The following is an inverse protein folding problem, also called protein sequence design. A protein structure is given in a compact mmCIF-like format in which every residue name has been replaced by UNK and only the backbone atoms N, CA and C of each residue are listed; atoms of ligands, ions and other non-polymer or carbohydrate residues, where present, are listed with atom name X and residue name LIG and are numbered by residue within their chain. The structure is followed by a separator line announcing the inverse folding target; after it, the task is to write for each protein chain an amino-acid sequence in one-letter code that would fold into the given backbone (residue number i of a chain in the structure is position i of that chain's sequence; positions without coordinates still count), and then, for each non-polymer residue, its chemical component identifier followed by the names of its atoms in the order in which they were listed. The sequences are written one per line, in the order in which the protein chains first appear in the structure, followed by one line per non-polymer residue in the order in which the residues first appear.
data_IF_694319271194
#
_entry.id   IF_694319271194
#
_cell.length_a   1.000
_cell.length_b   1.000
_cell.length_c   1.000
_cell.angle_alpha   90.00
_cell.angle_beta   90.00
_cell.angle_gamma   90.00
#
_symmetry.space_group_name_H-M   'P 1'
#
loop_
_entity.id
_entity.type
_entity.pdbx_description
1 polymer ?
#
# COMPACT_ATOMS: atom_id res chain seq x y z
N UNK A 1 -41.32 3.21 0.63
CA UNK A 1 -41.31 2.51 -0.60
C UNK A 1 -40.72 1.32 -0.87
N UNK A 2 -41.34 0.16 -0.36
CA UNK A 2 -40.82 -1.06 0.43
C UNK A 2 -40.44 -2.19 -1.19
N UNK A 3 -40.30 -1.62 -2.08
CA UNK A 3 -40.28 -2.68 -3.37
C UNK A 3 -39.57 -2.42 -4.29
N UNK A 4 -38.41 -1.36 -4.20
CA UNK A 4 -37.27 -1.46 -5.04
C UNK A 4 -36.50 -2.55 -5.13
N UNK A 5 -36.62 -3.73 -5.78
CA UNK A 5 -35.82 -4.84 -5.61
C UNK A 5 -34.21 -4.66 -6.08
N UNK A 6 -33.69 -5.20 -5.32
CA UNK A 6 -31.76 -4.72 -4.97
C UNK A 6 -31.20 -4.55 -6.54
N UNK A 7 -31.64 -5.18 -7.41
CA UNK A 7 -31.27 -4.81 -8.58
C UNK A 7 -31.59 -3.79 -8.87
N UNK A 8 -32.53 -2.82 -9.53
CA UNK A 8 -33.38 -2.23 -10.16
C UNK A 8 -32.32 -0.89 -9.21
N UNK A 9 -32.15 -0.94 -7.64
CA UNK A 9 -31.13 0.01 -7.11
C UNK A 9 -29.85 0.03 -7.37
N UNK A 10 -29.54 -1.42 -7.96
CA UNK A 10 -27.74 -1.73 -8.18
C UNK A 10 -27.67 -1.01 -9.55
N UNK A 11 -28.68 -1.29 -10.43
CA UNK A 11 -28.92 -0.35 -12.12
C UNK A 11 -28.59 1.36 -12.02
N UNK A 12 -29.54 1.30 -10.95
CA UNK A 12 -29.54 3.37 -10.59
C UNK A 12 -28.37 3.81 -10.02
N UNK A 13 -27.77 3.17 -9.40
CA UNK A 13 -26.42 3.51 -8.89
C UNK A 13 -25.50 3.05 -9.75
N UNK A 14 -25.19 2.36 -10.67
CA UNK A 14 -24.06 2.27 -11.84
C UNK A 14 -24.71 2.99 -13.14
N UNK A 15 -25.74 3.78 -13.08
CA UNK A 15 -25.65 4.93 -13.65
C UNK A 15 -25.75 5.95 -12.99
N UNK A 16 -25.49 6.47 -11.84
CA UNK A 16 -24.57 7.36 -10.75
C UNK A 16 -23.48 7.78 -11.11
N UNK A 17 -22.86 7.68 -12.22
CA UNK A 17 -22.15 8.36 -12.95
C UNK A 17 -22.35 9.44 -13.92
N UNK A 18 -23.53 9.01 -14.85
CA UNK A 18 -24.26 9.73 -15.22
C UNK A 18 -24.66 11.03 -14.95
N UNK A 19 -24.90 11.21 -13.40
CA UNK A 19 -26.14 11.91 -12.45
C UNK A 19 -24.91 12.97 -12.41
N UNK A 20 -23.68 13.17 -12.83
CA UNK A 20 -22.82 14.53 -12.75
C UNK A 20 -23.25 15.32 -11.41
N UNK A 21 -22.91 14.37 -10.48
CA UNK A 21 -23.80 15.05 -8.52
C UNK A 21 -22.70 16.17 -8.20
N UNK A 22 -21.53 16.09 -8.74
CA UNK A 22 -21.03 17.37 -8.33
C UNK A 22 -21.08 18.75 -8.78
N UNK A 23 -21.61 18.52 -10.42
CA UNK A 23 -22.17 19.71 -11.08
C UNK A 23 -23.50 20.32 -10.50
N UNK A 24 -24.61 19.05 -10.02
CA UNK A 24 -25.52 19.50 -9.22
C UNK A 24 -25.24 20.32 -7.85
N UNK A 25 -24.40 20.17 -7.27
CA UNK A 25 -23.68 20.70 -6.43
C UNK A 25 -23.21 21.71 -6.80
N UNK A 26 -22.43 22.32 -7.54
CA UNK A 26 -21.84 23.20 -7.82
C UNK A 26 -22.72 24.37 -8.38
N UNK A 27 -24.26 24.02 -8.57
CA UNK A 27 -25.29 24.66 -9.24
C UNK A 27 -25.76 25.56 -7.78
N UNK A 28 -25.49 24.79 -6.83
CA UNK A 28 -26.78 25.02 -5.86
C UNK A 28 -25.44 25.87 -4.81
N UNK A 29 -24.53 25.84 -5.69
CA UNK A 29 -23.25 26.65 -5.09
C UNK A 29 -22.01 26.25 -3.62
N UNK A 30 -22.10 25.24 -4.00
CA UNK A 30 -21.34 24.29 -2.96
C UNK A 30 -19.86 24.13 -3.57
N UNK A 31 -18.76 24.17 -2.57
CA UNK A 31 -17.29 23.80 -3.25
C UNK A 31 -17.39 22.47 -3.31
N UNK A 32 -17.19 22.01 -4.52
CA UNK A 32 -17.17 20.58 -4.91
C UNK A 32 -15.64 19.75 -5.24
N UNK A 33 -15.33 18.90 -3.72
CA UNK A 33 -14.05 18.45 -4.45
C UNK A 33 -14.50 16.73 -4.63
N UNK A 34 -13.95 16.18 -5.45
CA UNK A 34 -14.17 14.79 -5.86
C UNK A 34 -12.53 14.20 -5.85
N UNK A 35 -13.19 12.84 -4.71
CA UNK A 35 -11.75 11.89 -4.82
C UNK A 35 -12.18 10.41 -4.94
N UNK A 36 -10.81 9.40 -4.55
CA UNK A 36 -11.07 8.02 -4.91
C UNK A 36 -11.25 7.82 -3.20
N UNK A 37 -12.61 7.01 -3.26
CA UNK A 37 -12.68 6.84 -1.38
C UNK A 37 -11.76 5.76 -1.04
N UNK A 38 -11.38 5.19 -1.73
CA UNK A 38 -10.66 4.07 -1.66
C UNK A 38 -8.88 4.45 -1.18
N UNK A 39 -8.44 5.42 -1.42
CA UNK A 39 -7.06 6.64 -1.37
C UNK A 39 -7.33 7.62 0.25
N UNK A 40 -7.00 6.96 1.42
CA UNK A 40 -6.83 7.77 2.71
C UNK A 40 -5.92 9.03 2.49
N UNK A 41 -5.23 9.27 1.69
CA UNK A 41 -4.14 9.97 1.64
C UNK A 41 -5.00 11.42 0.55
N UNK A 42 -6.07 11.04 -0.45
CA UNK A 42 -6.89 11.62 -1.23
C UNK A 42 -8.14 12.36 -0.42
N UNK A 43 -8.61 11.08 0.41
CA UNK A 43 -9.84 12.01 1.84
C UNK A 43 -8.96 12.97 2.49
N UNK A 44 -7.62 12.33 3.54
CA UNK A 44 -7.41 13.66 4.00
C UNK A 44 -7.10 15.00 3.74
N UNK A 45 -6.94 15.05 2.29
CA UNK A 45 -6.21 16.24 1.55
C UNK A 45 -6.87 17.22 1.43
N UNK A 46 -8.76 16.30 0.70
CA UNK A 46 -9.88 16.64 0.39
C UNK A 46 -10.24 17.39 1.64
N UNK A 47 -10.17 16.76 3.01
CA UNK A 47 -10.86 17.48 4.05
C UNK A 47 -10.13 18.93 4.91
N UNK A 48 -8.90 18.86 4.32
CA UNK A 48 -8.18 20.11 4.60
C UNK A 48 -8.29 21.00 3.42
N UNK A 49 -8.41 20.50 2.51
CA UNK A 49 -8.50 21.20 1.51
C UNK A 49 -10.01 22.26 1.51
N UNK A 50 -11.10 21.50 2.19
CA UNK A 50 -12.83 21.46 2.59
C UNK A 50 -12.40 22.76 3.60
N UNK A 51 -11.82 22.26 4.65
CA UNK A 51 -11.78 23.23 5.78
C UNK A 51 -11.04 24.64 5.88
N UNK A 52 -10.16 24.83 4.62
CA UNK A 52 -9.67 26.07 3.81
C UNK A 52 -10.88 27.02 3.31
N UNK A 53 -11.54 26.31 3.00
CA UNK A 53 -12.52 27.52 1.79
C UNK A 53 -13.59 27.91 2.83
N UNK A 54 -13.96 29.38 2.85
CA UNK A 54 -14.93 30.43 3.39
C UNK A 54 -15.60 30.65 2.55
N UNK A 55 -16.68 31.65 3.46
CA UNK A 55 -17.70 31.61 2.59
C UNK A 55 -18.68 30.93 1.84
N UNK A 56 -18.58 29.80 1.75
CA UNK A 56 -19.67 29.00 0.84
C UNK A 56 -19.30 27.29 1.73
N UNK A 57 -20.41 26.32 1.86
CA UNK A 57 -20.47 25.28 2.40
C UNK A 57 -19.29 24.34 1.13
N UNK A 58 -18.77 23.09 1.06
CA UNK A 58 -17.79 22.13 1.10
C UNK A 58 -18.66 20.66 1.12
N UNK A 59 -18.81 20.32 -0.41
CA UNK A 59 -18.89 18.75 -0.30
C UNK A 59 -17.84 17.92 -0.42
N UNK A 60 -17.76 16.91 0.08
CA UNK A 60 -16.56 16.00 -0.25
C UNK A 60 -17.54 14.33 -1.17
N UNK A 61 -17.03 14.65 -2.29
CA UNK A 61 -17.55 13.20 -3.15
C UNK A 61 -16.85 12.21 -3.08
N UNK A 62 -16.86 11.06 -2.56
CA UNK A 62 -15.73 9.96 -2.39
C UNK A 62 -16.13 8.64 -3.06
N UNK A 63 -15.60 8.64 -4.11
CA UNK A 63 -15.84 7.38 -5.24
C UNK A 63 -15.67 6.03 -4.78
N UNK A 64 -16.26 5.41 -4.12
CA UNK A 64 -16.11 4.26 -3.32
C UNK A 64 -16.50 2.83 -4.61
N UNK A 65 -15.96 1.62 -4.23
CA UNK A 65 -16.60 0.22 -4.80
C UNK A 65 -17.28 -0.43 -3.49
N UNK A 66 -18.31 -0.79 -3.81
CA UNK A 66 -19.23 -1.32 -2.85
C UNK A 66 -18.27 -2.81 -2.29
N UNK A 67 -17.58 -3.67 -1.22
CA UNK A 67 -17.22 -4.73 -1.19
C UNK A 67 -15.87 -4.78 -1.50
N UNK A 68 -15.36 -3.35 -1.75
CA UNK A 68 -13.74 -3.19 -2.48
C UNK A 68 -12.62 -4.34 -1.34
N UNK A 69 -12.31 -5.23 -2.41
CA UNK A 69 -11.03 -6.01 -1.86
C UNK A 69 -11.10 -7.23 -1.79
N UNK A 70 -13.02 -7.79 -1.77
CA UNK A 70 -13.68 -8.83 -2.13
C UNK A 70 -14.41 -9.21 -2.72
N UNK A 71 -13.62 -9.97 -3.98
CA UNK A 71 -14.26 -10.33 -5.24
C UNK A 71 -15.79 -10.81 -5.48
N UNK A 72 -16.13 -11.70 -4.43
CA UNK A 72 -17.63 -12.03 -4.52
C UNK A 72 -18.46 -10.71 -3.86
N UNK A 73 -18.07 -9.72 -3.22
CA UNK A 73 -18.24 -8.65 -2.89
C UNK A 73 -18.65 -7.59 -3.49
N UNK A 74 -17.36 -7.17 -4.17
CA UNK A 74 -17.25 -6.27 -5.09
C UNK A 74 -18.45 -5.76 -5.83
N UNK A 75 -18.70 -4.56 -6.26
CA UNK A 75 -20.24 -3.94 -7.00
C UNK A 75 -21.74 -5.24 -6.72
N UNK A 76 -21.48 -5.81 -5.68
CA UNK A 76 -23.01 -6.71 -5.80
C UNK A 76 -24.23 -6.60 -4.61
N UNK A 77 -24.80 -5.87 -5.23
CA UNK A 77 -25.76 -5.78 -4.17
C UNK A 77 -26.43 -6.38 -3.69
N UNK A 78 -26.44 -7.77 -3.82
CA UNK A 78 -26.82 -9.05 -2.65
C UNK A 78 -26.34 -8.93 -1.14
N UNK A 79 -24.98 -8.13 -1.14
CA UNK A 79 -24.58 -7.94 -0.11
C UNK A 79 -24.84 -6.99 0.67
N UNK A 80 -25.90 -5.99 0.34
CA UNK A 80 -26.00 -5.23 1.19
C UNK A 80 -26.92 -5.30 2.78
N UNK A 81 -26.70 -5.11 3.53
CA UNK A 81 -26.94 -5.44 4.74
C UNK A 81 -27.02 -7.23 5.37
N UNK A 82 -26.11 -7.60 4.94
CA UNK A 82 -26.07 -8.86 4.74
C UNK A 82 -24.66 -9.27 5.13
N UNK A 83 -24.48 -9.80 6.32
CA UNK A 83 -22.96 -10.66 7.08
C UNK A 83 -22.93 -11.64 6.17
N UNK A 84 -21.38 -12.19 6.02
CA UNK A 84 -21.06 -13.63 5.71
C UNK A 84 -21.45 -14.60 6.35
N UNK A 85 -21.34 -15.63 5.88
CA UNK A 85 -21.66 -17.05 6.56
C UNK A 85 -19.91 -17.52 7.19
N UNK A 86 -20.03 -18.12 8.36
CA UNK A 86 -18.99 -18.65 8.70
C UNK A 86 -18.26 -19.43 7.83
N UNK A 87 -18.69 -20.15 7.13
CA UNK A 87 -18.26 -20.92 5.83
C UNK A 87 -17.51 -19.78 5.20
N UNK A 88 -17.53 -18.57 4.93
CA UNK A 88 -17.53 -17.59 3.55
C UNK A 88 -16.13 -16.64 4.28
N UNK A 89 -16.44 -17.01 5.70
CA UNK A 89 -15.09 -15.58 6.82
C UNK A 89 -13.62 -16.31 6.40
N UNK A 90 -13.19 -17.49 5.99
CA UNK A 90 -11.54 -17.60 6.01
C UNK A 90 -11.51 -17.03 3.78
N UNK A 91 -12.36 -17.59 3.13
CA UNK A 91 -12.18 -17.09 2.46
C UNK A 91 -12.22 -15.78 1.92
N UNK A 92 -12.91 -15.01 2.50
CA UNK A 92 -12.81 -13.46 2.63
C UNK A 92 -11.80 -12.75 3.11
N UNK A 93 -11.32 -13.42 4.45
CA UNK A 93 -10.06 -13.40 4.93
C UNK A 93 -8.70 -13.54 3.97
N UNK A 94 -8.62 -14.28 3.47
CA UNK A 94 -7.69 -14.86 2.81
C UNK A 94 -7.71 -14.02 1.55
N UNK A 95 -8.80 -13.37 0.72
CA UNK A 95 -9.08 -12.15 -0.52
C UNK A 95 -8.62 -10.91 0.50
N UNK A 96 -8.66 -10.32 1.61
CA UNK A 96 -8.56 -9.44 2.33
C UNK A 96 -6.46 -9.40 2.13
N UNK A 97 -6.36 -10.38 3.14
CA UNK A 97 -4.96 -10.72 3.53
C UNK A 97 -3.94 -10.37 2.29
N UNK A 98 -4.59 -11.33 1.16
CA UNK A 98 -3.77 -10.98 -0.16
C UNK A 98 -3.41 -9.88 -1.03
N UNK A 99 -4.02 -9.18 -0.62
CA UNK A 99 -4.06 -7.30 -1.05
C UNK A 99 -3.22 -6.43 -0.02
N UNK A 100 -2.60 -7.13 1.45
CA UNK A 100 -2.09 -6.29 2.06
C UNK A 100 -0.99 -7.29 2.15
N UNK A 101 0.51 -6.89 1.93
CA UNK A 101 1.74 -7.27 2.28
C UNK A 101 2.91 -6.58 3.83
N UNK A 102 3.27 -7.45 4.55
CA UNK A 102 3.61 -6.75 5.55
C UNK A 102 5.26 -7.02 5.49
N UNK A 103 5.60 -6.09 5.74
CA UNK A 103 7.36 -6.17 5.23
C UNK A 103 7.80 -5.38 6.81
N UNK A 104 8.12 -5.60 7.61
CA UNK A 104 8.69 -5.06 8.80
C UNK A 104 10.05 -4.94 8.88
N UNK A 105 10.41 -3.36 8.77
CA UNK A 105 12.09 -3.09 8.94
C UNK A 105 12.83 -3.45 10.37
N UNK A 106 13.84 -4.60 10.26
CA UNK A 106 14.51 -5.46 11.25
C UNK A 106 15.43 -4.65 12.01
N UNK A 107 15.64 -3.16 11.52
CA UNK A 107 16.15 -2.05 12.39
C UNK A 107 15.19 -1.54 13.49
N UNK A 108 14.27 -1.44 13.05
CA UNK A 108 13.33 -0.92 14.38
C UNK A 108 13.14 -1.92 15.57
N UNK A 109 13.90 -2.93 15.59
CA UNK A 109 13.94 -4.17 16.81
C UNK A 109 15.72 -3.64 17.54
N UNK A 110 15.85 -5.07 17.98
CA UNK A 110 17.01 -5.16 18.48
C UNK A 110 18.77 -4.94 17.10
N UNK A 111 19.12 -4.37 17.11
CA UNK A 111 20.09 -4.44 16.46
C UNK A 111 21.50 -5.27 16.38
N UNK A 112 21.58 -5.70 17.76
CA UNK A 112 22.63 -6.44 18.25
C UNK A 112 22.31 -7.49 18.14
N UNK A 113 21.25 -8.02 17.84
CA UNK A 113 20.29 -9.77 17.81
C UNK A 113 19.42 -9.98 16.35
N UNK A 114 20.35 -9.48 15.04
CA UNK A 114 19.52 -9.28 14.02
C UNK A 114 18.92 -10.75 13.68
N UNK A 115 19.52 -11.72 14.37
CA UNK A 115 19.08 -12.96 13.81
C UNK A 115 17.60 -12.87 14.67
N UNK A 116 17.83 -13.43 15.83
CA UNK A 116 16.26 -13.15 16.35
C UNK A 116 15.55 -11.76 15.70
N UNK A 117 15.62 -10.78 15.37
CA UNK A 117 14.23 -10.13 14.43
C UNK A 117 13.94 -10.51 13.28
N UNK A 118 14.48 -11.63 12.53
CA UNK A 118 14.55 -12.43 11.18
C UNK A 118 13.61 -13.28 11.99
N UNK A 119 13.94 -13.79 13.00
CA UNK A 119 12.96 -15.07 13.41
C UNK A 119 11.88 -14.62 13.64
N UNK A 120 11.81 -13.29 14.61
CA UNK A 120 10.44 -12.81 14.82
C UNK A 120 9.42 -12.37 13.52
N UNK A 121 9.97 -12.18 13.00
CA UNK A 121 9.71 -11.65 11.44
C UNK A 121 8.67 -13.23 10.79
N UNK A 122 9.44 -14.20 11.09
CA UNK A 122 8.90 -15.81 10.56
C UNK A 122 7.90 -16.30 11.45
N UNK A 123 7.92 -16.28 12.72
CA UNK A 123 7.33 -16.55 13.93
C UNK A 123 5.63 -15.38 13.88
N UNK A 124 5.46 -14.29 13.45
CA UNK A 124 4.97 -13.46 12.84
C UNK A 124 4.31 -13.37 11.64
N UNK A 125 5.04 -14.77 10.63
CA UNK A 125 4.68 -14.63 9.66
C UNK A 125 3.98 -13.43 8.40
N UNK A 126 5.53 -12.59 8.27
CA UNK A 126 5.47 -11.69 7.94
C UNK A 126 5.97 -12.04 6.19
N UNK A 127 5.24 -11.09 5.05
CA UNK A 127 5.26 -11.48 3.42
C UNK A 127 6.59 -11.21 3.08
N UNK A 128 7.27 -10.55 3.70
CA UNK A 128 8.92 -9.37 3.51
C UNK A 128 9.46 -9.79 4.69
N UNK A 129 10.86 -9.40 4.97
CA UNK A 129 11.93 -8.82 5.78
C UNK A 129 12.52 -7.47 5.19
N UNK A 130 11.97 -6.23 6.17
CA UNK A 130 12.78 -5.16 5.02
C UNK A 130 14.02 -4.89 6.01
N UNK A 131 14.98 -4.83 4.87
CA UNK A 131 16.38 -4.67 4.99
C UNK A 131 16.51 -3.54 4.49
N UNK A 132 16.84 -2.35 6.22
CA UNK A 132 17.24 -1.06 5.73
C UNK A 132 18.91 -0.51 5.64
N UNK A 133 19.87 -0.68 4.59
CA UNK A 133 21.14 -0.73 4.26
C UNK A 133 21.61 1.17 4.10
N UNK A 134 22.28 1.57 5.23
CA UNK A 134 22.90 2.65 5.18
C UNK A 134 24.29 2.66 5.33
N UNK A 135 25.12 3.55 4.86
CA UNK A 135 26.24 3.69 4.43
C UNK A 135 27.19 4.84 5.37
N UNK A 136 26.32 5.83 5.92
CA UNK A 136 26.61 6.68 6.62
C UNK A 136 27.23 7.98 6.07
N UNK A 137 27.15 8.35 4.80
CA UNK A 137 27.69 8.93 3.69
C UNK A 137 25.94 8.81 3.08
N UNK A 138 25.39 8.73 2.27
CA UNK A 138 24.12 8.76 1.85
C UNK A 138 22.70 9.59 2.49
N UNK A 139 23.08 8.85 4.01
CA UNK A 139 22.30 9.14 5.25
C UNK A 139 23.45 9.34 6.35
N UNK A 140 23.10 10.12 7.31
CA UNK A 140 24.32 10.14 8.81
C UNK A 140 24.03 8.66 9.72
N UNK A 141 23.20 7.97 9.41
CA UNK A 141 23.24 7.10 10.06
C UNK A 141 23.89 5.82 9.00
N UNK A 142 24.34 4.34 9.92
CA UNK A 142 25.23 3.74 9.25
C UNK A 142 24.67 2.23 10.06
N UNK A 143 23.96 1.49 9.48
CA UNK A 143 23.59 0.27 9.57
C UNK A 143 24.58 -1.49 9.37
N UNK A 144 24.21 -1.81 8.21
CA UNK A 144 24.80 -3.03 7.36
C UNK A 144 25.11 -3.43 6.46
N UNK A 145 25.85 -4.22 5.97
CA UNK A 145 25.98 -4.24 4.48
C UNK A 145 25.39 -5.67 3.78
N UNK A 146 25.75 -5.66 2.23
CA UNK A 146 25.58 -7.35 2.10
C UNK A 146 26.05 -8.32 2.85
N UNK A 147 27.04 -8.17 3.68
CA UNK A 147 27.92 -9.52 4.38
C UNK A 147 26.70 -9.69 5.27
N UNK A 148 26.36 -9.01 5.67
CA UNK A 148 25.25 -9.28 7.12
C UNK A 148 24.07 -10.21 6.45
N UNK A 149 23.46 -9.45 4.96
CA UNK A 149 22.34 -9.90 4.56
C UNK A 149 22.76 -11.64 4.20
N UNK A 150 24.06 -11.47 3.85
CA UNK A 150 24.92 -13.43 3.58
C UNK A 150 24.70 -14.16 5.03
N UNK A 151 24.77 -13.36 5.90
CA UNK A 151 24.87 -14.14 7.07
C UNK A 151 23.32 -14.13 7.66
N UNK A 152 22.13 -13.56 7.48
CA UNK A 152 20.78 -13.94 7.80
C UNK A 152 20.32 -14.29 6.76
N UNK A 153 20.65 -14.66 5.23
CA UNK A 153 19.37 -15.14 4.31
C UNK A 153 19.02 -17.01 4.74
N UNK A 154 20.14 -17.80 5.31
CA UNK A 154 19.85 -18.88 5.31
C UNK A 154 18.78 -19.45 7.02
N UNK A 155 18.87 -18.19 7.68
CA UNK A 155 17.77 -18.02 8.85
C UNK A 155 16.20 -18.62 8.70
N UNK A 156 15.81 -18.08 7.88
CA UNK A 156 14.24 -17.89 6.81
C UNK A 156 14.21 -18.18 5.37
N UNK A 157 12.67 -18.36 4.86
CA UNK A 157 12.55 -18.63 3.20
C UNK A 157 11.90 -17.55 3.36
N UNK A 158 11.40 -16.17 3.89
CA UNK A 158 10.51 -14.93 3.72
C UNK A 158 11.58 -14.09 3.30
N UNK A 159 11.30 -13.93 1.81
CA UNK A 159 12.25 -12.90 0.73
C UNK A 159 12.72 -11.74 1.15
N UNK A 160 13.74 -11.22 0.99
CA UNK A 160 14.09 -10.12 1.51
C UNK A 160 14.16 -8.78 1.04
N UNK A 161 13.65 -7.96 1.06
CA UNK A 161 13.01 -6.68 0.52
C UNK A 161 14.21 -5.95 1.29
N UNK A 162 15.30 -5.24 0.45
CA UNK A 162 16.79 -4.36 0.47
C UNK A 162 16.42 -3.33 0.04
N UNK A 163 16.50 -2.09 1.23
CA UNK A 163 16.68 -0.77 0.78
C UNK A 163 17.62 0.06 0.85
N UNK A 164 18.30 0.31 -0.30
CA UNK A 164 19.83 0.72 -0.48
C UNK A 164 20.00 2.27 -0.27
N UNK A 165 20.33 2.54 1.45
CA UNK A 165 20.51 4.05 1.30
C UNK A 165 22.03 4.44 1.40
N UNK A 166 22.78 4.39 0.34
CA UNK A 166 23.95 3.99 -0.07
C UNK A 166 24.55 4.82 -1.36
N UNK A 167 25.42 5.27 -1.04
CA UNK A 167 26.35 6.04 -2.35
C UNK A 167 26.62 5.10 -3.46
N UNK A 168 26.58 5.55 -4.67
CA UNK A 168 26.97 4.57 -5.97
C UNK A 168 26.23 2.80 -5.63
N UNK A 169 24.99 3.24 -5.65
CA UNK A 169 24.45 1.82 -5.07
C UNK A 169 24.37 1.02 -6.72
N UNK A 170 24.74 1.54 -7.62
CA UNK A 170 24.65 0.64 -9.15
C UNK A 170 25.42 -0.45 -9.36
N UNK A 171 27.27 0.27 -8.72
CA UNK A 171 28.19 -0.55 -8.60
C UNK A 171 27.92 -1.43 -7.74
N UNK A 172 27.26 -1.43 -6.30
CA UNK A 172 27.15 -2.94 -5.08
C UNK A 172 25.94 -3.47 -5.34
N UNK A 173 24.69 -3.09 -6.37
CA UNK A 173 23.41 -3.98 -6.52
C UNK A 173 23.87 -5.42 -6.41
N UNK A 174 24.41 -6.20 -6.86
CA UNK A 174 24.82 -7.10 -7.68
C UNK A 174 25.62 -8.16 -6.37
N UNK A 175 26.73 -7.42 -5.41
CA UNK A 175 26.54 -8.02 -4.24
C UNK A 175 25.37 -8.17 -2.90
N UNK A 176 24.24 -7.58 -2.77
CA UNK A 176 23.11 -7.76 -2.43
C UNK A 176 22.25 -8.84 -3.03
N UNK A 177 22.42 -8.66 -4.13
CA UNK A 177 21.63 -10.01 -5.23
C UNK A 177 22.25 -11.20 -4.50
N UNK A 178 23.25 -11.76 -4.77
CA UNK A 178 24.86 -12.39 -4.61
C UNK A 178 24.01 -12.91 -2.43
N UNK A 179 24.03 -11.92 -2.20
CA UNK A 179 24.06 -12.04 -1.05
C UNK A 179 22.84 -12.55 -0.36
N UNK A 180 21.46 -12.89 -1.29
CA UNK A 180 20.44 -13.32 -1.39
C UNK A 180 18.73 -12.24 -0.79
N UNK A 181 19.51 -10.66 -1.14
CA UNK A 181 18.12 -10.05 -1.61
C UNK A 181 17.27 -10.07 -2.77
N UNK A 182 15.55 -10.55 -2.37
CA UNK A 182 14.91 -10.83 -3.89
C UNK A 182 14.73 -9.52 -4.33
N UNK A 183 14.51 -8.51 -3.56
CA UNK A 183 14.02 -6.77 -3.66
C UNK A 183 15.19 -6.15 -3.33
N UNK A 184 15.62 -5.40 -4.40
CA UNK A 184 16.24 -4.44 -4.09
C UNK A 184 16.11 -2.67 -4.73
N UNK A 185 15.63 -1.85 -3.66
CA UNK A 185 15.38 -0.49 -3.64
C UNK A 185 16.60 -0.08 -4.14
N UNK A 186 16.50 1.43 -4.86
CA UNK A 186 17.58 2.46 -4.90
C UNK A 186 16.85 4.07 -4.63
N UNK A 187 17.29 5.11 -4.22
CA UNK A 187 17.10 6.06 -4.68
C UNK A 187 17.69 6.71 -5.99
N UNK A 188 16.79 7.09 -6.58
CA UNK A 188 16.91 7.87 -8.13
C UNK A 188 17.98 9.31 -8.18
N UNK A 189 17.90 9.61 -6.08
CA UNK A 189 19.00 10.90 -6.88
C UNK A 189 20.34 10.35 -6.55
N UNK A 190 20.83 9.06 -6.78
CA UNK A 190 22.24 8.84 -6.57
C UNK A 190 21.99 7.68 -8.02
N UNK A 191 21.32 8.08 -8.39
CA UNK A 191 21.24 7.20 -10.29
C UNK A 191 21.00 8.31 -10.68
N UNK A 192 21.97 7.84 -12.26
CA UNK A 192 21.83 8.74 -13.52
C UNK A 192 20.96 7.84 -14.20
N UNK A 193 20.67 8.60 -15.96
CA UNK A 193 19.57 8.11 -16.55
C UNK A 193 20.73 6.58 -17.51
N UNK A 194 22.00 6.68 -17.41
CA UNK A 194 22.47 5.39 -18.00
C UNK A 194 22.44 3.95 -16.82
N UNK A 195 22.28 4.39 -15.61
CA UNK A 195 22.42 3.60 -14.34
C UNK A 195 20.92 2.34 -14.41
N UNK A 196 19.81 3.39 -14.92
CA UNK A 196 18.39 2.98 -14.84
C UNK A 196 18.23 1.28 -15.73
N UNK A 197 19.34 1.61 -17.13
CA UNK A 197 19.55 0.60 -17.78
C UNK A 197 20.41 -0.79 -17.32
N UNK A 198 21.14 -0.35 -16.60
CA UNK A 198 21.80 -1.49 -16.21
C UNK A 198 21.33 -2.29 -14.80
N UNK A 199 20.26 -1.47 -14.09
CA UNK A 199 19.35 -1.76 -13.26
C UNK A 199 18.63 -3.62 -13.61
N UNK A 200 17.90 -3.35 -14.80
CA UNK A 200 17.19 -3.89 -15.42
C UNK A 200 17.38 -5.19 -16.44
N UNK A 201 18.60 -5.07 -16.52
CA UNK A 201 18.85 -6.55 -16.97
C UNK A 201 19.47 -7.74 -16.05
#
# INVERSE_FOLDING_TARGET
DENLETDELSEMWKDASRWKTGDKWRSFGWNVIEVDGHRIEQVSDAITRAKSVKGMPSIIIARTIKGKAVEHMEDNPQWHGKAPTPALVPVINQELDSQFMIAPSIIAGDMTNLENEVKRCDDGRADYIHLDVMDGQFVPNSTFDYTKIKELRPLTVIPFDTHLMINEPVKQIQNYIDAGSDIVTVHAEVCDESSFGEIHD
#
